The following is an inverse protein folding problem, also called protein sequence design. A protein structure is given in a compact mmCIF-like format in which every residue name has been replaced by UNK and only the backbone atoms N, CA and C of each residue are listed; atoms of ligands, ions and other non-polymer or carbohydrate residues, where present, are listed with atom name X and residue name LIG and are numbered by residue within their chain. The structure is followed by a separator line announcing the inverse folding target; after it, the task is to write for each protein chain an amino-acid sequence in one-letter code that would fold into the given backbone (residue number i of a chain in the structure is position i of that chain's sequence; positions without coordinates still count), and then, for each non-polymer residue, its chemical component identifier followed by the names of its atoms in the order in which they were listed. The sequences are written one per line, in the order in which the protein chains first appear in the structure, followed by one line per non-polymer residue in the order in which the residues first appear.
data_IF_150796878958
#
_entry.id   IF_150796878958
#
_cell.length_a   1.000
_cell.length_b   1.000
_cell.length_c   1.000
_cell.angle_alpha   90.00
_cell.angle_beta   90.00
_cell.angle_gamma   90.00
#
_symmetry.space_group_name_H-M   'P 1'
#
loop_
_entity.id
_entity.type
_entity.pdbx_description
1 polymer ?
#
# COMPACT_ATOMS: atom_id res chain seq x y z
N UNK A 1 24.73 46.77 -64.33
CA UNK A 1 26.04 45.82 -64.21
C UNK A 1 26.11 45.88 -62.59
N UNK A 2 25.61 44.68 -62.05
CA UNK A 2 25.81 44.57 -60.82
C UNK A 2 25.38 45.07 -59.08
N UNK A 3 24.83 44.48 -58.49
CA UNK A 3 25.18 42.76 -57.79
C UNK A 3 23.69 42.86 -56.96
N UNK A 4 23.26 41.38 -56.99
CA UNK A 4 22.12 40.86 -56.00
C UNK A 4 23.33 39.90 -55.05
N UNK A 5 23.30 40.40 -53.55
CA UNK A 5 23.49 39.82 -52.67
C UNK A 5 23.40 39.95 -51.44
N UNK A 6 21.93 40.24 -51.22
CA UNK A 6 21.78 40.30 -49.45
C UNK A 6 19.99 40.06 -49.42
N UNK A 7 19.65 38.59 -49.20
CA UNK A 7 18.19 38.13 -49.08
C UNK A 7 17.97 36.82 -48.96
N UNK A 8 19.26 35.61 -48.67
CA UNK A 8 19.06 34.52 -48.86
C UNK A 8 19.88 33.72 -47.74
N UNK A 9 20.41 34.55 -46.69
CA UNK A 9 20.62 33.72 -45.53
C UNK A 9 19.81 33.36 -44.35
N UNK A 10 18.77 34.11 -44.17
CA UNK A 10 17.66 34.12 -43.14
C UNK A 10 17.11 33.13 -43.23
N UNK A 11 16.54 32.45 -43.97
CA UNK A 11 16.02 31.70 -44.90
C UNK A 11 16.41 30.32 -44.42
N UNK A 12 18.01 29.99 -44.46
CA UNK A 12 18.36 28.68 -44.24
C UNK A 12 18.55 28.38 -43.11
N UNK A 13 18.77 29.16 -41.82
CA UNK A 13 19.04 28.88 -40.63
C UNK A 13 17.82 28.14 -39.70
N UNK A 14 16.71 28.95 -40.27
CA UNK A 14 15.35 28.48 -39.30
C UNK A 14 14.74 27.14 -40.29
N UNK A 15 15.25 26.52 -41.20
CA UNK A 15 14.76 25.24 -41.99
C UNK A 15 16.04 24.01 -41.14
N UNK A 16 17.09 24.56 -41.25
CA UNK A 16 18.50 23.80 -40.58
C UNK A 16 17.82 23.19 -39.02
N UNK A 17 17.35 24.30 -38.14
CA UNK A 17 17.03 24.18 -36.87
C UNK A 17 15.31 23.26 -36.61
N UNK A 18 14.61 23.64 -37.75
CA UNK A 18 13.03 22.33 -37.69
C UNK A 18 13.59 21.09 -37.99
N UNK A 19 14.44 21.00 -39.22
CA UNK A 19 14.87 19.66 -39.63
C UNK A 19 15.76 18.67 -38.31
N UNK A 20 16.29 19.56 -37.93
CA UNK A 20 17.31 19.11 -36.64
C UNK A 20 16.45 18.52 -35.57
N UNK A 21 15.21 19.16 -35.33
CA UNK A 21 13.88 19.06 -34.53
C UNK A 21 13.12 17.94 -34.67
N UNK A 22 12.72 17.60 -35.75
CA UNK A 22 12.02 16.75 -36.34
C UNK A 22 12.93 15.47 -36.58
N UNK A 23 14.02 15.43 -37.01
CA UNK A 23 15.02 14.18 -36.40
C UNK A 23 15.13 14.00 -35.32
N UNK A 24 15.28 14.60 -34.22
CA UNK A 24 15.58 14.53 -32.80
C UNK A 24 14.32 13.70 -32.60
N UNK A 25 13.43 14.14 -32.67
CA UNK A 25 11.97 13.93 -32.19
C UNK A 25 11.63 12.36 -32.76
N UNK A 26 11.91 12.23 -34.06
CA UNK A 26 11.75 11.13 -34.76
C UNK A 26 12.53 10.07 -34.27
N UNK A 27 13.79 10.15 -34.08
CA UNK A 27 14.92 9.35 -33.41
C UNK A 27 14.64 8.96 -31.94
N UNK A 28 14.08 9.81 -31.45
CA UNK A 28 13.37 9.61 -29.99
C UNK A 28 12.15 8.60 -29.92
N UNK A 29 11.42 9.00 -30.77
CA UNK A 29 9.96 8.01 -31.09
C UNK A 29 10.58 6.49 -31.65
N UNK A 30 11.27 6.55 -32.15
CA UNK A 30 11.89 5.13 -32.89
C UNK A 30 13.01 4.22 -31.87
N UNK A 31 13.87 5.24 -31.48
CA UNK A 31 14.31 4.21 -29.94
C UNK A 31 13.38 4.04 -28.92
N UNK A 32 12.22 5.07 -28.52
CA UNK A 32 11.10 4.58 -27.51
C UNK A 32 10.47 2.98 -28.36
N UNK A 33 10.30 3.21 -29.36
CA UNK A 33 9.32 2.15 -30.15
C UNK A 33 10.13 1.15 -29.87
N UNK A 34 11.61 0.42 -30.68
CA UNK A 34 12.61 0.00 -30.38
C UNK A 34 12.71 -1.06 -29.00
N UNK A 35 12.90 0.00 -28.38
CA UNK A 35 12.86 -0.33 -26.67
C UNK A 35 11.66 -1.32 -26.36
N UNK A 36 10.52 -0.85 -26.60
CA UNK A 36 8.97 -1.57 -26.44
C UNK A 36 8.91 -2.54 -27.21
N UNK A 37 9.80 -2.79 -28.36
CA UNK A 37 9.50 -3.96 -29.34
C UNK A 37 10.65 -5.32 -28.59
N UNK A 38 11.45 -4.79 -28.26
CA UNK A 38 12.88 -5.49 -27.87
C UNK A 38 12.43 -6.14 -26.28
N UNK A 39 11.88 -5.39 -25.30
CA UNK A 39 11.59 -5.54 -24.34
C UNK A 39 9.82 -6.57 -24.50
N UNK A 40 9.27 -6.03 -25.96
CA UNK A 40 8.10 -7.14 -25.63
C UNK A 40 8.81 -8.30 -26.17
N UNK A 41 9.85 -8.49 -26.94
CA UNK A 41 10.37 -10.04 -27.27
C UNK A 41 11.18 -10.76 -26.38
N UNK A 42 11.36 -9.88 -25.51
CA UNK A 42 11.78 -10.55 -24.34
C UNK A 42 11.46 -10.96 -23.21
N UNK A 43 10.18 -10.50 -23.22
CA UNK A 43 9.36 -10.92 -22.25
C UNK A 43 8.48 -12.42 -22.76
N UNK A 44 8.56 -12.13 -24.20
CA UNK A 44 7.93 -13.37 -24.69
C UNK A 44 8.41 -15.02 -24.96
N UNK A 45 9.84 -14.68 -24.51
CA UNK A 45 10.64 -15.91 -24.34
C UNK A 45 11.19 -16.57 -22.76
N UNK A 46 9.88 -15.66 -21.88
CA UNK A 46 10.07 -16.27 -20.52
C UNK A 46 8.38 -15.96 -20.23
N UNK A 47 7.91 -17.23 -20.25
CA UNK A 47 6.21 -17.04 -19.84
C UNK A 47 5.93 -16.61 -18.75
N UNK A 48 6.86 -16.58 -17.48
CA UNK A 48 6.33 -16.27 -16.05
C UNK A 48 6.98 -14.66 -16.31
N UNK A 49 7.93 -14.06 -16.47
CA UNK A 49 7.72 -12.86 -16.27
C UNK A 49 6.77 -11.93 -17.39
N UNK A 50 5.92 -12.10 -18.78
CA UNK A 50 5.38 -11.81 -19.35
C UNK A 50 3.52 -11.95 -18.40
N UNK A 51 3.66 -12.91 -17.69
CA UNK A 51 2.32 -13.22 -17.03
C UNK A 51 2.38 -11.87 -15.62
N UNK A 52 3.44 -12.14 -15.10
CA UNK A 52 3.88 -10.73 -14.28
C UNK A 52 3.75 -9.13 -14.71
N UNK A 53 4.14 -9.52 -15.92
CA UNK A 53 3.59 -8.09 -16.63
C UNK A 53 2.27 -7.76 -17.16
N UNK A 54 1.33 -8.74 -17.23
CA UNK A 54 0.18 -8.94 -17.82
C UNK A 54 -0.43 -8.52 -16.24
N UNK A 55 -0.36 -9.25 -15.80
CA UNK A 55 -1.05 -9.07 -13.96
C UNK A 55 -0.51 -7.86 -13.58
N UNK A 56 0.25 -6.65 -13.60
CA UNK A 56 1.04 -5.93 -13.28
C UNK A 56 -0.19 -4.53 -14.07
N UNK A 57 0.21 -4.75 -15.30
CA UNK A 57 -0.54 -3.92 -16.25
C UNK A 57 -2.54 -3.82 -15.44
N UNK A 58 -2.67 -5.43 -15.59
CA UNK A 58 -4.28 -5.45 -15.30
C UNK A 58 -4.85 -4.63 -13.65
N UNK A 59 -3.52 -5.49 -12.51
CA UNK A 59 -3.53 -4.27 -11.36
C UNK A 59 -3.69 -2.77 -11.45
N UNK A 60 -3.10 -2.01 -12.47
CA UNK A 60 -2.73 -0.49 -12.71
C UNK A 60 -3.67 0.19 -13.64
N UNK A 61 -4.60 -0.59 -14.72
CA UNK A 61 -6.15 -0.99 -15.15
C UNK A 61 -7.07 -0.90 -14.29
N UNK A 62 -6.78 -1.63 -12.94
CA UNK A 62 -8.29 -1.90 -11.84
C UNK A 62 -8.19 -0.38 -10.91
N UNK A 63 -6.95 -0.12 -10.60
CA UNK A 63 -6.67 1.10 -10.39
C UNK A 63 -6.94 2.15 -10.27
N UNK A 64 -6.95 2.34 -11.47
CA UNK A 64 -7.37 3.58 -12.60
C UNK A 64 -8.65 3.68 -12.84
N UNK A 65 -9.70 2.52 -13.17
CA UNK A 65 -11.27 2.11 -13.25
C UNK A 65 -11.36 2.62 -11.82
N UNK A 66 -10.50 2.41 -10.58
CA UNK A 66 -11.35 2.60 -8.93
C UNK A 66 -11.24 4.10 -8.93
N UNK A 67 -9.92 4.60 -9.04
CA UNK A 67 -9.86 6.05 -9.32
C UNK A 67 -11.04 7.10 -9.34
N UNK A 68 -11.35 6.48 -11.04
CA UNK A 68 -12.26 7.23 -11.46
C UNK A 68 -13.96 7.37 -11.05
N UNK A 69 -13.80 5.79 -10.61
CA UNK A 69 -15.07 5.16 -9.86
C UNK A 69 -15.39 6.25 -8.26
N UNK A 70 -14.49 6.25 -7.46
CA UNK A 70 -13.78 7.03 -6.60
C UNK A 70 -14.66 8.05 -6.88
N UNK A 71 -13.77 9.05 -7.57
CA UNK A 71 -14.06 10.41 -8.15
C UNK A 71 -15.72 10.92 -8.57
N UNK A 72 -16.30 10.12 -9.41
CA UNK A 72 -17.45 10.48 -9.82
C UNK A 72 -18.29 10.08 -8.51
N UNK A 73 -18.48 8.86 -7.54
CA UNK A 73 -19.10 9.15 -6.74
C UNK A 73 -18.60 9.90 -5.95
N UNK A 74 -17.58 10.69 -5.46
CA UNK A 74 -17.36 11.80 -4.44
C UNK A 74 -17.98 12.89 -4.91
N UNK A 75 -18.16 13.35 -5.98
CA UNK A 75 -18.80 14.68 -7.03
C UNK A 75 -20.53 14.13 -6.79
N UNK A 76 -21.26 13.06 -6.64
CA UNK A 76 -22.67 12.82 -6.78
C UNK A 76 -23.70 12.84 -5.15
N UNK A 77 -22.16 12.82 -4.15
CA UNK A 77 -23.17 12.42 -3.32
C UNK A 77 -22.74 13.74 -1.71
N UNK A 78 -23.46 14.20 -1.30
CA UNK A 78 -23.94 15.43 -0.61
C UNK A 78 -24.53 15.27 0.30
N UNK A 79 -23.39 14.39 1.35
CA UNK A 79 -23.93 14.50 2.68
C UNK A 79 -25.70 13.10 2.86
N UNK A 80 -25.40 12.07 3.30
CA UNK A 80 -25.54 11.56 4.76
C UNK A 80 -25.27 10.10 4.42
N UNK A 81 -24.82 9.16 3.16
CA UNK A 81 -24.61 7.72 3.47
C UNK A 81 -23.36 7.33 2.76
N UNK A 82 -22.11 8.22 2.85
CA UNK A 82 -20.92 8.32 2.15
C UNK A 82 -20.38 7.20 2.77
N UNK A 83 -20.60 6.62 4.19
CA UNK A 83 -19.98 5.11 4.72
C UNK A 83 -20.61 3.86 3.33
N UNK A 84 -21.68 3.88 3.58
CA UNK A 84 -21.91 2.44 2.31
C UNK A 84 -21.19 2.84 1.30
N UNK A 85 -20.72 3.85 0.37
CA UNK A 85 -20.07 3.86 -0.77
C UNK A 85 -19.00 2.92 -0.53
N UNK A 86 -18.61 3.22 0.30
CA UNK A 86 -16.35 2.80 0.32
C UNK A 86 -16.80 1.59 0.97
N UNK A 87 -17.75 1.30 2.03
CA UNK A 87 -17.37 -0.19 3.41
C UNK A 87 -17.05 -1.32 2.81
N UNK A 88 -17.78 -1.82 1.90
CA UNK A 88 -17.32 -3.00 1.28
C UNK A 88 -16.09 -3.09 0.26
N UNK A 89 -16.04 -2.05 -0.34
CA UNK A 89 -14.65 -2.13 -1.48
C UNK A 89 -13.57 -1.87 -0.28
N UNK A 90 -13.80 -1.22 1.19
CA UNK A 90 -12.61 -1.31 1.43
C UNK A 90 -12.35 -2.25 2.72
N UNK A 91 -12.97 -2.82 2.82
CA UNK A 91 -13.42 -4.39 3.78
C UNK A 91 -12.24 -5.28 2.51
N UNK A 92 -13.07 -5.52 1.17
CA UNK A 92 -12.18 -6.27 0.04
C UNK A 92 -10.60 -5.75 0.10
N UNK A 93 -10.50 -4.81 0.29
CA UNK A 93 -8.63 -4.06 -0.46
C UNK A 93 -7.87 -4.45 0.85
N UNK A 94 -8.90 -4.85 2.07
CA UNK A 94 -7.97 -4.94 3.44
C UNK A 94 -8.05 -6.44 3.13
N UNK A 95 -8.86 -6.91 3.11
CA UNK A 95 -8.88 -8.88 3.04
C UNK A 95 -7.77 -9.16 2.09
N UNK A 96 -7.55 -8.71 0.86
CA UNK A 96 -6.76 -8.76 -0.06
C UNK A 96 -5.40 -8.28 0.10
N UNK A 97 -4.83 -7.35 1.23
CA UNK A 97 -3.92 -7.16 1.57
C UNK A 97 -3.11 -5.88 0.58
N UNK A 98 -4.15 -5.12 -0.25
CA UNK A 98 -3.84 -3.99 -1.41
C UNK A 98 -4.07 -2.28 -0.73
N UNK A 99 -2.59 -2.10 -0.37
CA UNK A 99 -2.81 -0.96 0.26
C UNK A 99 -2.69 0.13 -0.87
N UNK A 100 -2.76 0.08 -2.22
CA UNK A 100 -3.08 0.71 -3.29
C UNK A 100 -4.17 0.99 -3.44
N UNK A 101 -5.57 0.18 -3.19
CA UNK A 101 -6.80 0.40 -3.38
C UNK A 101 -7.27 1.06 -2.07
N UNK A 102 -6.28 0.96 -0.99
CA UNK A 102 -7.05 1.57 0.70
C UNK A 102 -7.09 3.00 0.06
N UNK A 103 -5.37 3.30 -0.30
CA UNK A 103 -5.28 4.71 -0.64
C UNK A 103 -6.04 5.67 -1.28
N UNK A 104 -5.95 5.08 -2.57
CA UNK A 104 -7.31 5.30 -3.59
C UNK A 104 -8.37 5.70 -3.01
N UNK A 105 -9.10 4.64 -2.21
CA UNK A 105 -10.45 5.31 -1.51
C UNK A 105 -10.13 5.96 -0.72
N UNK A 106 -9.20 6.44 0.22
CA UNK A 106 -8.80 7.21 1.22
C UNK A 106 -8.79 8.16 0.71
N UNK A 107 -8.41 8.73 -0.59
CA UNK A 107 -8.05 9.87 -1.00
C UNK A 107 -9.26 10.81 -1.29
N UNK A 108 -10.11 10.00 -1.79
CA UNK A 108 -11.07 10.25 -2.24
C UNK A 108 -12.65 10.47 -0.91
N UNK A 109 -12.37 9.69 -0.01
CA UNK A 109 -13.10 9.83 1.40
C UNK A 109 -12.37 9.61 2.43
N UNK A 110 -11.15 10.79 2.52
CA UNK A 110 -11.13 10.84 3.83
C UNK A 110 -11.03 10.90 5.66
N UNK A 111 -12.31 10.51 5.85
CA UNK A 111 -13.07 10.21 6.69
C UNK A 111 -12.93 8.68 7.22
N UNK A 112 -12.92 7.84 5.89
CA UNK A 112 -12.81 6.71 5.73
C UNK A 112 -11.83 6.02 6.53
N UNK A 113 -10.84 6.70 6.60
CA UNK A 113 -9.50 6.07 7.86
C UNK A 113 -10.26 5.71 9.46
N UNK A 114 -10.95 6.78 9.49
CA UNK A 114 -11.37 6.71 10.97
C UNK A 114 -12.79 5.85 11.09
N UNK A 115 -14.25 5.50 10.20
CA UNK A 115 -14.17 4.68 9.96
C UNK A 115 -14.54 3.37 10.68
N UNK A 116 -15.31 2.62 11.53
CA UNK A 116 -15.24 1.36 11.74
C UNK A 116 -15.57 0.47 10.66
N UNK A 117 -15.40 -0.75 10.97
CA UNK A 117 -16.26 -1.45 10.13
C UNK A 117 -16.34 -2.60 10.69
N UNK A 118 -17.45 -3.57 11.04
CA UNK A 118 -17.71 -4.57 11.83
C UNK A 118 -17.19 -4.17 13.45
N UNK A 119 -17.36 -3.04 14.07
CA UNK A 119 -16.71 -2.27 15.14
C UNK A 119 -15.24 -2.10 15.16
N UNK A 120 -14.45 -2.87 14.50
CA UNK A 120 -12.94 -2.37 14.37
C UNK A 120 -12.51 -1.12 13.51
N UNK A 121 -11.54 -0.99 14.01
CA UNK A 121 -10.72 -0.08 12.94
C UNK A 121 -9.92 -0.29 12.13
N UNK A 122 -9.56 0.20 11.08
CA UNK A 122 -9.18 -0.59 9.63
C UNK A 122 -7.56 -0.90 10.18
N UNK A 123 -7.25 -0.32 11.08
CA UNK A 123 -5.48 -1.16 11.78
C UNK A 123 -5.94 -2.12 12.70
N UNK A 124 -7.01 -2.07 12.97
CA UNK A 124 -7.22 -3.20 14.01
C UNK A 124 -7.92 -4.53 13.40
N UNK A 125 -8.31 -4.39 12.03
CA UNK A 125 -8.66 -5.34 11.17
C UNK A 125 -8.01 -6.16 9.88
N UNK A 126 -6.63 -4.94 10.04
CA UNK A 126 -5.33 -5.57 9.26
C UNK A 126 -4.72 -6.31 10.03
N UNK A 127 -4.85 -5.89 11.43
CA UNK A 127 -3.66 -6.64 12.07
C UNK A 127 -4.17 -8.19 12.72
N UNK A 128 -5.38 -8.44 12.53
CA UNK A 128 -6.45 -9.50 12.81
C UNK A 128 -6.67 -10.56 11.56
N UNK A 129 -6.92 -9.87 10.38
CA UNK A 129 -6.48 -10.71 9.49
C UNK A 129 -5.33 -11.00 8.92
N UNK A 130 -3.84 -10.45 9.20
CA UNK A 130 -2.64 -10.61 8.83
C UNK A 130 -2.25 -9.54 7.73
N UNK A 131 -3.05 -8.37 7.64
CA UNK A 131 -2.38 -7.65 6.22
C UNK A 131 -1.37 -6.79 6.91
N UNK A 132 -0.22 -7.01 6.15
CA UNK A 132 1.27 -6.33 6.54
C UNK A 132 1.60 -5.58 5.65
N UNK A 133 0.46 -4.97 4.57
CA UNK A 133 0.82 -3.91 3.51
C UNK A 133 0.32 -2.98 4.13
N UNK A 134 -1.11 -3.48 4.34
CA UNK A 134 -2.03 -2.28 4.65
C UNK A 134 -2.20 -1.91 6.18
N UNK A 135 -1.37 -2.94 6.73
CA UNK A 135 -1.18 -2.27 8.14
C UNK A 135 0.03 -0.94 8.18
N UNK A 136 1.38 -1.37 7.50
CA UNK A 136 2.42 -0.70 7.18
C UNK A 136 1.78 0.54 6.44
N UNK A 137 1.04 0.78 5.67
CA UNK A 137 0.33 1.95 4.72
C UNK A 137 -0.37 2.74 6.06
N UNK A 138 -1.35 2.11 6.91
CA UNK A 138 -2.07 2.94 7.52
C UNK A 138 -1.55 3.80 8.92
N UNK A 139 -0.49 3.35 9.12
CA UNK A 139 0.93 3.69 10.34
C UNK A 139 1.43 4.22 9.56
N UNK A 140 1.50 4.69 8.63
CA UNK A 140 2.43 6.15 7.72
C UNK A 140 1.81 7.01 7.57
N UNK A 141 0.23 6.90 7.67
CA UNK A 141 -0.09 7.65 6.54
C UNK A 141 -1.18 8.43 7.77
N UNK A 142 -1.55 7.41 8.87
CA UNK A 142 -2.67 8.25 10.02
C UNK A 142 -1.48 9.19 11.48
N UNK A 143 -1.16 10.33 10.66
CA UNK A 143 -0.76 11.40 12.12
C UNK A 143 -1.06 11.32 13.34
N UNK A 144 -2.23 10.67 13.67
CA UNK A 144 -2.61 10.56 14.68
C UNK A 144 -1.89 8.78 15.59
N UNK A 145 -1.26 8.77 15.80
CA UNK A 145 -0.19 7.50 15.92
C UNK A 145 -0.35 7.37 17.71
N UNK A 146 -1.09 8.30 18.25
CA UNK A 146 -1.63 8.11 19.66
C UNK A 146 -2.52 7.40 19.39
N UNK A 147 -3.66 7.85 18.62
CA UNK A 147 -5.39 7.18 19.42
C UNK A 147 -5.12 5.67 18.63
N UNK A 148 -4.60 5.54 17.50
CA UNK A 148 -4.03 4.15 17.01
C UNK A 148 -3.80 3.45 18.19
N UNK A 149 -2.49 3.31 19.22
CA UNK A 149 -1.92 3.02 19.84
C UNK A 149 -2.72 2.85 21.13
N UNK A 150 -3.67 3.65 21.51
CA UNK A 150 -4.95 3.64 22.62
C UNK A 150 -5.94 3.33 22.00
N UNK A 151 -6.54 3.12 21.30
CA UNK A 151 -7.45 2.34 20.52
C UNK A 151 -7.47 0.69 20.96
N UNK A 152 -8.62 0.36 21.46
CA UNK A 152 -9.10 -0.57 22.26
C UNK A 152 -10.10 -1.04 21.31
N UNK A 153 -10.38 -2.84 21.33
CA UNK A 153 -11.82 -3.28 20.68
C UNK A 153 -13.22 -3.00 21.25
N UNK A 154 -14.02 -3.79 21.59
CA UNK A 154 -15.31 -3.61 22.09
C UNK A 154 -15.02 -4.92 23.20
N UNK A 155 -13.57 -5.12 23.74
CA UNK A 155 -13.55 -6.24 24.21
C UNK A 155 -12.50 -5.97 25.58
N UNK A 156 -12.15 -4.25 24.76
CA UNK A 156 -11.14 -3.69 26.04
C UNK A 156 -9.64 -4.32 25.60
N UNK A 157 -9.39 -4.84 24.25
CA UNK A 157 -7.87 -5.44 23.20
C UNK A 157 -7.18 -4.18 22.52
N UNK A 158 -6.16 -4.15 22.98
CA UNK A 158 -5.38 -3.30 22.29
C UNK A 158 -5.12 -3.76 21.06
N UNK A 159 -4.27 -3.57 20.01
CA UNK A 159 -3.35 -3.72 19.31
C UNK A 159 -2.59 -4.79 19.60
N UNK A 160 -1.47 -5.12 20.16
CA UNK A 160 -0.97 -5.83 20.78
C UNK A 160 -1.31 -7.47 21.19
N UNK A 161 -2.52 -6.99 21.51
CA UNK A 161 -3.45 -8.79 21.96
C UNK A 161 -4.12 -8.81 20.47
N UNK A 162 -4.74 -8.22 19.30
CA UNK A 162 -5.25 -8.33 18.42
C UNK A 162 -4.28 -9.11 18.06
N UNK A 163 -2.94 -8.74 17.37
CA UNK A 163 -1.77 -8.93 17.15
C UNK A 163 -1.20 -10.27 17.52
N UNK A 164 -1.34 -10.88 18.89
CA UNK A 164 -1.33 -12.03 19.31
C UNK A 164 -2.33 -12.80 19.37
N UNK A 165 -3.55 -13.03 19.15
CA UNK A 165 -4.58 -13.49 18.91
C UNK A 165 -4.24 -14.60 17.38
N UNK A 166 -4.77 -15.99 17.18
CA UNK A 166 -4.47 -17.08 15.93
C UNK A 166 -5.40 -15.98 15.04
N UNK A 167 -4.52 -15.93 13.74
CA UNK A 167 -4.82 -15.65 12.47
C UNK A 167 -6.49 -16.66 12.27
N UNK A 168 -7.20 -15.42 11.40
CA UNK A 168 -8.25 -16.43 10.80
C UNK A 168 -7.70 -17.36 9.83
N UNK A 169 -8.91 -18.78 10.01
CA UNK A 169 -8.75 -19.69 9.52
C UNK A 169 -7.91 -20.08 7.80
N UNK A 170 -8.75 -19.16 7.10
CA UNK A 170 -8.38 -18.68 6.22
C UNK A 170 -6.67 -18.09 5.60
N UNK A 171 -6.01 -17.18 6.18
CA UNK A 171 -4.63 -17.42 6.56
C UNK A 171 -3.89 -17.93 7.17
N UNK A 172 -4.15 -18.35 8.10
CA UNK A 172 -3.60 -19.87 8.86
C UNK A 172 -3.24 -21.00 7.59
N UNK A 173 -3.95 -21.39 7.07
CA UNK A 173 -4.03 -22.43 5.91
C UNK A 173 -3.61 -22.07 4.99
N UNK A 174 -2.46 -20.86 4.66
CA UNK A 174 -2.17 -20.66 3.59
C UNK A 174 -0.95 -21.84 3.36
N UNK A 175 -0.29 -21.92 4.66
CA UNK A 175 0.59 -23.24 4.61
C UNK A 175 0.50 -24.49 4.79
N UNK A 176 0.54 -25.35 4.76
CA UNK A 176 0.07 -26.97 5.24
C UNK A 176 1.13 -27.18 6.60
N UNK A 177 0.78 -27.70 7.65
CA UNK A 177 1.15 -28.56 8.83
C UNK A 177 1.53 -27.36 10.01
N UNK A 178 1.13 -27.87 11.08
CA UNK A 178 0.92 -27.39 12.37
C UNK A 178 2.45 -26.31 12.15
N UNK A 179 3.56 -26.83 12.34
CA UNK A 179 5.04 -26.20 12.29
C UNK A 179 5.15 -24.96 11.44
N UNK A 180 4.82 -25.05 10.25
CA UNK A 180 5.17 -24.04 9.48
C UNK A 180 3.72 -22.85 9.80
N UNK A 181 2.70 -23.41 10.02
CA UNK A 181 1.81 -22.06 10.76
C UNK A 181 2.39 -21.78 12.08
N UNK A 182 2.70 -22.31 12.91
CA UNK A 182 2.98 -21.93 13.89
C UNK A 182 4.37 -20.49 13.08
N UNK A 183 5.39 -21.34 12.73
CA UNK A 183 6.61 -20.46 12.59
C UNK A 183 6.08 -18.71 11.52
N UNK A 184 5.39 -19.28 11.03
CA UNK A 184 4.34 -18.05 10.44
C UNK A 184 4.01 -17.20 11.56
N UNK A 185 3.35 -17.55 12.23
CA UNK A 185 2.62 -16.77 13.29
C UNK A 185 3.65 -15.92 14.34
N UNK A 186 4.94 -16.71 14.53
CA UNK A 186 6.14 -16.14 15.47
C UNK A 186 6.69 -14.91 14.50
N UNK A 187 6.84 -15.10 13.19
CA UNK A 187 7.34 -14.58 12.65
C UNK A 187 6.74 -12.76 12.39
N UNK A 188 5.12 -13.04 12.34
CA UNK A 188 4.28 -11.69 12.08
C UNK A 188 4.41 -11.33 13.36
N UNK A 189 4.20 -11.78 14.70
CA UNK A 189 4.45 -11.54 15.91
C UNK A 189 5.65 -10.41 16.49
N UNK A 190 6.81 -11.27 16.02
CA UNK A 190 7.92 -10.95 16.36
C UNK A 190 8.03 -9.37 15.31
N UNK A 191 7.50 -9.34 14.03
CA UNK A 191 7.90 -8.63 13.03
C UNK A 191 6.68 -7.00 13.63
N UNK A 192 5.74 -7.68 14.28
CA UNK A 192 4.70 -6.46 14.77
C UNK A 192 5.39 -5.51 15.76
N UNK A 193 5.76 -6.48 16.91
CA UNK A 193 6.33 -6.14 17.88
C UNK A 193 7.99 -5.00 17.61
N UNK A 194 8.53 -5.49 16.57
CA UNK A 194 9.81 -4.45 16.38
C UNK A 194 8.95 -3.54 15.72
N UNK A 195 8.44 -3.67 14.89
CA UNK A 195 7.83 -2.44 14.20
C UNK A 195 6.72 -1.49 15.43
N UNK A 196 6.01 -1.61 16.08
CA UNK A 196 5.66 -1.20 17.02
C UNK A 196 6.68 -0.33 17.75
N UNK A 197 7.78 -1.42 18.03
CA UNK A 197 8.75 -0.70 19.11
C UNK A 197 9.73 0.61 18.28
N UNK A 198 9.74 0.39 17.10
CA UNK A 198 10.46 1.34 16.23
C UNK A 198 9.77 2.91 16.42
N UNK A 199 8.52 2.73 16.26
CA UNK A 199 7.70 4.06 16.32
C UNK A 199 7.62 4.79 17.41
N UNK A 200 7.33 3.32 18.93
CA UNK A 200 7.74 4.03 19.79
C UNK A 200 8.72 4.95 20.60
N UNK A 201 9.97 4.65 19.96
CA UNK A 201 11.10 5.36 19.86
C UNK A 201 11.49 6.56 18.97
N UNK A 202 10.33 6.82 17.88
CA UNK A 202 11.02 7.81 16.96
C UNK A 202 10.01 8.94 17.62
N UNK A 203 9.13 8.43 18.77
CA UNK A 203 8.18 9.84 18.76
C UNK A 203 8.56 9.66 20.54
N UNK A 204 9.68 9.55 21.10
CA UNK A 204 9.64 9.92 22.38
C UNK A 204 10.15 11.60 22.39
N UNK A 205 9.79 12.56 22.97
CA UNK A 205 10.44 13.52 23.69
C UNK A 205 11.66 13.35 24.48
N UNK A 206 12.38 13.80 24.55
CA UNK A 206 13.83 13.98 25.48
C UNK A 206 13.14 13.38 26.97
N UNK A 207 13.70 12.49 27.50
CA UNK A 207 13.44 12.12 28.37
C UNK A 207 12.29 11.35 29.14
N UNK A 208 11.84 9.86 28.78
CA UNK A 208 11.26 8.66 30.03
C UNK A 208 12.00 7.89 30.28
N UNK A 209 12.13 7.02 31.00
CA UNK A 209 13.18 5.67 31.40
C UNK A 209 12.59 4.63 30.19
N UNK A 210 13.59 3.55 30.02
CA UNK A 210 12.91 2.37 29.58
C UNK A 210 12.83 1.46 30.91
N UNK A 211 11.10 1.16 30.36
CA UNK A 211 10.19 -0.24 31.12
C UNK A 211 10.92 -1.10 29.66
N UNK A 212 11.72 -2.08 30.78
CA UNK A 212 11.72 -3.50 30.09
C UNK A 212 10.95 -4.80 30.29
N UNK A 213 10.04 -4.71 29.13
CA UNK A 213 8.77 -5.47 28.85
C UNK A 213 9.49 -6.81 28.45
N UNK A 214 9.27 -7.89 29.23
CA UNK A 214 9.97 -9.46 28.91
C UNK A 214 8.48 -9.93 28.31
N UNK A 215 8.90 -10.63 26.91
CA UNK A 215 7.62 -11.15 26.68
C UNK A 215 8.01 -12.88 26.53
N UNK A 216 7.12 -13.34 27.22
CA UNK A 216 6.61 -14.79 26.85
C UNK A 216 6.09 -15.55 26.35
N UNK A 217 6.21 -16.62 25.44
CA UNK A 217 5.32 -17.40 24.19
C UNK A 217 5.00 -18.06 25.50
N UNK A 218 3.68 -18.37 26.39
CA UNK A 218 3.39 -19.68 26.82
C UNK A 218 2.10 -20.41 26.07
N UNK A 219 1.82 -21.65 25.70
CA UNK A 219 1.07 -22.35 25.17
C UNK A 219 0.32 -23.43 25.52
N UNK A 220 -0.67 -22.60 26.13
CA UNK A 220 -1.94 -23.38 27.07
C UNK A 220 -3.35 -22.99 26.05
N UNK A 221 -3.65 -23.79 25.31
CA UNK A 221 -5.29 -23.63 25.09
C UNK A 221 -5.17 -22.28 23.65
N UNK A 222 -4.63 -22.18 22.77
CA UNK A 222 -4.35 -21.65 21.65
C UNK A 222 -4.60 -19.69 21.71
N UNK A 223 -4.15 -19.56 22.88
CA UNK A 223 -4.31 -18.08 23.08
C UNK A 223 -2.77 -17.74 23.36
N UNK A 224 -2.04 -16.75 22.46
CA UNK A 224 -0.70 -16.23 22.77
C UNK A 224 -1.12 -15.16 24.25
N UNK A 225 -1.03 -15.81 25.23
CA UNK A 225 -1.07 -14.98 26.54
C UNK A 225 0.03 -13.61 26.29
N UNK A 226 -0.10 -12.70 26.68
CA UNK A 226 0.57 -11.33 27.17
C UNK A 226 0.72 -11.26 28.51
N UNK A 227 1.91 -11.72 29.32
CA UNK A 227 1.38 -11.77 30.35
C UNK A 227 2.15 -10.64 30.93
N UNK A 228 1.52 -9.57 31.77
CA UNK A 228 2.44 -8.44 31.85
C UNK A 228 3.02 -8.93 33.50
N UNK A 229 4.35 -9.26 33.79
CA UNK A 229 5.39 -9.46 34.68
C UNK A 229 5.93 -7.88 35.49
N UNK A 230 4.75 -7.63 36.57
CA UNK A 230 5.33 -6.40 38.04
C UNK A 230 6.15 -7.17 38.71
N UNK A 231 7.48 -6.70 38.74
CA UNK A 231 7.93 -6.36 40.06
C UNK A 231 7.19 -6.56 41.07
#
# INVERSE_FOLDING_TARGET
MKDQRFHSRTSRETSNTRVGIYTCATNLMLLNCNTKSLVSLKLNAVPHIKRLQEDKVKHNSALLLLNHICEEVGTLHSSDDIYEHYCDAFNLAVENDTPEAVEAIVECFPEAIWSKINDYYLSQLAITNRCEKVYNFLVHQVDDKHLQRTSTDNDGNNLLHLAAQIAPIHKLNIVSGAALQMQRELQWLLGFIRHTHTITQSNKPKARKKEHERFYVVHTTGVIVLVHGGN
#
